data_IF_352769449161
#
_entry.id   IF_352769449161
#
_cell.length_a   1.000
_cell.length_b   1.000
_cell.length_c   1.000
_cell.angle_alpha   90.00
_cell.angle_beta   90.00
_cell.angle_gamma   90.00
#
_symmetry.space_group_name_H-M   'P 1'
#
loop_
_entity.id
_entity.type
_entity.pdbx_description
1 polymer ?
#
# COMPACT_ATOMS: atom_id res chain seq x y z
N UNK A 1 -2.52 -17.99 -17.39
CA UNK A 1 -3.08 -17.58 -16.68
C UNK A 1 -3.54 -17.01 -15.99
N UNK A 2 -4.29 -16.63 -15.92
CA UNK A 2 -4.82 -15.71 -15.01
C UNK A 2 -4.63 -16.25 -14.36
N UNK A 3 -4.87 -15.58 -14.03
CA UNK A 3 -5.62 -15.62 -12.71
C UNK A 3 -5.99 -14.61 -12.49
N UNK A 4 -7.27 -15.18 -11.73
CA UNK A 4 -8.30 -14.61 -11.71
C UNK A 4 -8.28 -14.16 -10.30
N UNK A 5 -7.49 -13.43 -9.52
CA UNK A 5 -7.72 -12.66 -7.94
C UNK A 5 -8.43 -12.04 -8.19
N UNK A 6 -8.89 -12.18 -6.67
CA UNK A 6 -10.14 -10.90 -6.58
C UNK A 6 -9.16 -9.36 -5.99
N UNK A 7 -7.87 -9.63 -5.46
CA UNK A 7 -7.51 -8.16 -5.52
C UNK A 7 -6.26 -8.47 -5.86
N UNK A 8 -6.13 -7.15 -6.70
CA UNK A 8 -4.42 -7.68 -7.48
C UNK A 8 -4.40 -5.95 -7.26
N UNK A 9 -2.74 -5.84 -7.07
CA UNK A 9 -2.39 -4.25 -7.01
C UNK A 9 -1.97 -3.98 -8.16
N UNK A 10 -1.93 -2.44 -8.11
CA UNK A 10 -2.06 -1.94 -9.72
C UNK A 10 -1.58 -0.61 -9.37
N UNK A 11 -0.59 -0.51 -10.55
CA UNK A 11 -0.03 0.95 -10.25
C UNK A 11 -1.02 2.39 -10.74
N UNK A 12 -2.09 1.86 -10.50
CA UNK A 12 -2.82 3.40 -9.95
C UNK A 12 -4.04 3.00 -9.06
N UNK A 13 -4.74 4.16 -8.59
CA UNK A 13 -5.37 4.01 -7.38
C UNK A 13 -4.88 4.59 -6.22
N UNK A 14 -5.34 3.82 -5.19
CA UNK A 14 -4.19 4.47 -3.54
C UNK A 14 -3.03 3.82 -3.38
N UNK A 15 -1.66 4.35 -3.91
CA UNK A 15 -0.74 3.91 -3.37
C UNK A 15 0.12 4.15 -2.44
N UNK A 16 0.69 3.67 -1.39
CA UNK A 16 1.82 3.53 -0.71
C UNK A 16 2.85 3.22 -1.03
N UNK A 17 3.50 4.36 -1.20
CA UNK A 17 5.22 4.27 -1.76
C UNK A 17 6.39 4.30 -0.62
N UNK A 18 7.35 3.93 -0.63
CA UNK A 18 8.60 3.66 0.52
C UNK A 18 9.50 3.83 -0.63
N UNK A 19 9.82 4.93 -0.41
CA UNK A 19 11.47 5.75 -1.33
C UNK A 19 12.64 5.02 -0.59
N UNK A 20 13.17 4.16 -2.04
CA UNK A 20 14.12 2.95 -1.67
C UNK A 20 15.58 3.94 -1.09
N UNK A 21 15.31 5.00 -1.38
CA UNK A 21 16.99 5.54 -0.79
C UNK A 21 16.70 6.37 0.48
N UNK A 22 15.70 7.22 1.11
CA UNK A 22 15.30 7.75 2.51
C UNK A 22 14.51 6.99 2.82
N UNK A 23 13.41 6.50 2.93
CA UNK A 23 12.74 5.60 3.43
C UNK A 23 11.32 6.56 3.71
N UNK A 24 11.49 7.56 3.13
CA UNK A 24 10.19 8.38 2.70
C UNK A 24 9.10 7.50 2.65
N UNK A 25 7.66 7.50 3.22
CA UNK A 25 6.74 6.74 2.84
C UNK A 25 5.22 7.49 2.42
N UNK A 26 5.01 7.94 1.27
CA UNK A 26 3.59 8.64 1.04
C UNK A 26 2.63 7.97 0.27
N UNK A 27 1.63 8.04 0.94
CA UNK A 27 0.30 7.60 0.47
C UNK A 27 -0.13 8.70 -0.61
N UNK A 28 -0.83 8.19 -1.79
CA UNK A 28 -1.58 9.01 -2.93
C UNK A 28 -2.31 8.70 -3.77
N UNK A 29 -3.62 9.25 -4.43
CA UNK A 29 -4.12 8.72 -5.42
C UNK A 29 -4.05 8.54 -6.59
N UNK A 30 -3.45 7.61 -7.32
CA UNK A 30 -3.41 8.14 -9.04
C UNK A 30 -4.58 7.35 -9.88
N UNK A 31 -5.44 8.40 -10.72
CA UNK A 31 -5.75 8.16 -11.28
C UNK A 31 -5.56 7.24 -12.68
N UNK A 32 -4.67 7.38 -13.10
CA UNK A 32 -4.15 6.46 -14.03
C UNK A 32 -2.92 5.59 -13.78
N UNK A 33 -2.46 4.31 -14.57
CA UNK A 33 -2.00 3.73 -13.83
C UNK A 33 0.23 4.86 -14.24
N UNK A 34 1.11 4.34 -12.97
CA UNK A 34 2.18 5.04 -13.10
C UNK A 34 3.55 4.41 -13.04
N UNK A 35 4.61 4.63 -13.46
CA UNK A 35 5.79 3.61 -13.17
C UNK A 35 6.53 3.78 -12.45
N UNK A 36 6.46 4.73 -11.98
CA UNK A 36 7.41 5.11 -10.63
C UNK A 36 6.93 6.52 -9.97
N UNK A 37 7.77 6.68 -8.83
CA UNK A 37 7.25 8.02 -8.11
C UNK A 37 8.66 8.55 -7.74
N UNK A 38 8.55 9.64 -7.48
CA UNK A 38 9.96 10.71 -7.59
C UNK A 38 9.44 10.79 -5.60
N UNK A 39 10.44 10.51 -5.37
CA UNK A 39 10.48 11.22 -3.78
C UNK A 39 10.54 12.85 -3.84
N UNK A 40 9.25 13.10 -2.87
CA UNK A 40 9.70 14.89 -2.85
C UNK A 40 10.89 15.01 -1.25
N UNK A 41 11.35 14.39 -1.19
CA UNK A 41 12.54 14.68 0.13
C UNK A 41 13.61 14.53 -0.32
N UNK A 42 13.81 13.50 -0.94
CA UNK A 42 15.12 13.09 -1.61
C UNK A 42 15.50 13.43 -3.43
N UNK A 43 14.17 13.73 -4.07
CA UNK A 43 13.63 13.52 -5.37
C UNK A 43 14.48 12.24 -5.96
N UNK A 44 14.77 10.98 -5.66
CA UNK A 44 14.68 9.91 -5.98
C UNK A 44 13.59 9.35 -6.82
N UNK A 45 13.91 8.45 -7.81
CA UNK A 45 12.76 7.87 -8.57
C UNK A 45 12.70 6.14 -7.93
N UNK A 46 11.81 6.13 -7.55
CA UNK A 46 11.10 4.30 -7.21
C UNK A 46 10.65 3.60 -8.22
N UNK A 47 10.99 3.02 -8.69
CA UNK A 47 10.19 2.35 -9.85
C UNK A 47 9.62 1.27 -9.27
N UNK A 48 7.88 1.35 -9.60
CA UNK A 48 6.83 0.83 -9.11
C UNK A 48 7.07 -0.56 -9.80
N UNK A 49 7.54 -1.83 -9.86
CA UNK A 49 7.17 -3.55 -9.63
C UNK A 49 6.29 -3.96 -8.97
N UNK A 50 6.06 -5.25 -9.36
CA UNK A 50 5.74 -6.43 -8.37
C UNK A 50 5.12 -5.95 -6.82
N UNK A 51 3.75 -4.95 -6.74
CA UNK A 51 3.36 -4.14 -6.17
C UNK A 51 2.19 -5.21 -5.94
N UNK A 52 2.94 -4.82 -3.89
CA UNK A 52 1.70 -6.13 -3.16
C UNK A 52 0.10 -5.20 -2.78
N UNK A 53 -1.59 -5.99 -2.62
CA UNK A 53 -2.39 -5.25 -2.51
C UNK A 53 -2.49 -5.72 -0.83
N UNK A 54 -3.09 -4.13 -0.21
CA UNK A 54 -3.04 -3.90 1.47
C UNK A 54 -4.39 -3.94 1.31
N UNK A 55 -4.92 -4.59 1.85
CA UNK A 55 -6.40 -5.04 1.70
C UNK A 55 -6.85 -4.01 3.68
N UNK A 56 -7.26 -3.33 3.11
CA UNK A 56 -7.26 -2.17 4.49
C UNK A 56 -8.80 -2.33 5.21
N UNK A 57 -8.76 -2.43 6.59
CA UNK A 57 -10.22 -2.17 6.82
C UNK A 57 -10.60 -1.41 8.26
N UNK A 58 -10.46 -0.26 8.61
CA UNK A 58 -9.98 0.85 9.04
C UNK A 58 -11.08 1.04 9.82
N UNK A 59 -10.75 0.67 11.60
CA UNK A 59 -11.73 0.52 12.65
C UNK A 59 -12.24 1.99 12.93
N UNK A 60 -11.59 2.70 12.57
CA UNK A 60 -11.60 4.33 13.38
C UNK A 60 -13.09 4.70 12.31
N UNK A 61 -12.92 4.75 10.97
CA UNK A 61 -13.77 5.37 9.96
C UNK A 61 -15.01 4.31 9.28
N UNK A 62 -14.23 2.97 9.64
CA UNK A 62 -15.06 1.97 9.00
C UNK A 62 -14.97 2.01 7.78
N UNK A 63 -13.89 2.21 6.84
CA UNK A 63 -14.07 2.17 5.23
C UNK A 63 -13.24 1.24 4.92
N UNK A 64 -13.35 0.60 3.68
CA UNK A 64 -12.52 -0.12 3.28
C UNK A 64 -11.89 0.18 2.23
N UNK A 65 -10.58 -0.23 2.01
CA UNK A 65 -9.96 0.18 1.00
C UNK A 65 -8.85 -0.63 0.20
N UNK A 66 -8.08 -0.91 -1.20
CA UNK A 66 -7.28 -1.57 -1.42
C UNK A 66 -6.49 -0.82 -1.91
N UNK A 67 -5.23 -0.73 -1.42
CA UNK A 67 -3.96 -0.04 -1.62
C UNK A 67 -2.82 -0.83 -2.37
N UNK A 68 -1.91 -0.44 -3.18
CA UNK A 68 -0.87 -1.03 -3.64
C UNK A 68 0.19 -0.32 -3.14
N UNK A 69 0.97 -1.08 -2.57
CA UNK A 69 2.20 -0.75 -2.19
C UNK A 69 3.81 -1.69 -2.63
N UNK A 70 4.77 -0.63 -2.54
CA UNK A 70 5.97 -1.08 -2.73
C UNK A 70 6.58 -1.89 -1.46
N UNK A 71 6.19 -1.51 -0.08
CA UNK A 71 7.13 -2.02 0.92
C UNK A 71 6.94 -3.45 0.93
N UNK A 72 8.03 -4.18 1.62
CA UNK A 72 8.04 -5.94 1.35
C UNK A 72 8.69 -6.06 3.03
N UNK A 73 7.81 -5.12 3.96
CA UNK A 73 8.32 -5.70 5.14
C UNK A 73 6.86 -6.47 5.82
N UNK A 74 7.18 -7.57 6.70
CA UNK A 74 6.49 -8.39 7.18
C UNK A 74 5.45 -7.67 8.16
N UNK A 75 5.22 -6.53 8.53
CA UNK A 75 4.37 -5.96 9.19
C UNK A 75 4.62 -4.21 8.40
N UNK A 76 3.47 -3.49 8.16
CA UNK A 76 3.64 -2.10 7.62
C UNK A 76 2.28 -1.02 8.40
N UNK A 77 2.66 -0.05 8.46
CA UNK A 77 2.01 1.01 9.17
C UNK A 77 0.85 1.72 7.90
N UNK A 78 0.33 1.55 7.59
CA UNK A 78 -0.86 2.39 6.45
C UNK A 78 -1.84 3.27 6.96
N UNK A 79 -1.74 4.81 6.28
CA UNK A 79 -2.69 5.50 6.51
C UNK A 79 -4.03 5.10 5.94
N UNK A 80 -5.24 5.52 6.57
CA UNK A 80 -6.40 5.30 5.91
C UNK A 80 -6.53 6.46 5.02
N UNK A 81 -7.08 5.47 3.75
CA UNK A 81 -7.18 6.80 2.66
C UNK A 81 -8.12 8.18 3.08
N UNK A 82 -9.26 7.76 4.03
CA UNK A 82 -10.61 8.22 4.09
C UNK A 82 -10.22 9.18 5.53
N UNK A 83 -9.76 8.69 6.31
CA UNK A 83 -9.75 9.14 7.69
C UNK A 83 -8.35 9.73 8.20
N UNK A 84 -7.35 8.99 7.56
CA UNK A 84 -6.10 9.26 7.49
C UNK A 84 -5.41 8.60 9.48
N UNK A 85 -6.32 7.75 9.81
CA UNK A 85 -5.80 7.13 10.88
C UNK A 85 -5.19 5.64 10.51
N UNK A 86 -3.87 5.75 11.29
CA UNK A 86 -3.09 4.73 11.17
C UNK A 86 -2.89 3.46 11.52
N UNK A 87 -3.13 2.72 10.50
CA UNK A 87 -3.49 1.22 10.85
C UNK A 87 -2.27 0.18 10.57
N UNK A 88 -2.21 -0.69 11.23
CA UNK A 88 -1.08 -2.04 11.12
C UNK A 88 -1.70 -2.75 9.86
N UNK A 89 -0.63 -3.25 9.55
CA UNK A 89 -1.37 -3.99 8.63
C UNK A 89 -0.08 -5.48 8.29
N UNK A 90 -0.32 -6.66 8.40
CA UNK A 90 0.82 -7.47 8.41
C UNK A 90 0.55 -8.50 7.11
N UNK A 91 1.52 -8.73 6.71
CA UNK A 91 1.70 -9.61 5.59
C UNK A 91 0.94 -10.91 5.68
N UNK A 92 -0.01 -11.80 4.95
CA UNK A 92 -0.55 -12.51 5.14
C UNK A 92 -0.06 -13.91 4.95
N UNK A 93 -0.17 -15.18 5.30
CA UNK A 93 0.97 -16.54 5.22
C UNK A 93 1.12 -16.88 3.98
N UNK A 94 0.48 -16.27 2.52
CA UNK A 94 1.25 -16.66 1.18
C UNK A 94 2.42 -15.95 1.04
N UNK A 95 2.42 -14.75 1.87
CA UNK A 95 3.47 -13.97 1.37
C UNK A 95 3.07 -12.94 0.17
N UNK A 96 1.37 -12.36 -0.13
CA UNK A 96 0.80 -12.06 -1.68
C UNK A 96 0.36 -10.91 -1.02
N UNK A 97 -0.29 -10.28 0.37
CA UNK A 97 -1.10 -9.16 0.37
C UNK A 97 -1.15 -9.10 2.00
N UNK A 98 -1.19 -7.64 1.84
CA UNK A 98 -1.17 -7.19 3.50
C UNK A 98 -2.86 -7.16 3.75
N UNK A 99 -2.95 -7.56 4.77
CA UNK A 99 -4.49 -7.60 6.12
C UNK A 99 -3.95 -6.76 7.21
N UNK A 100 -5.45 -6.07 7.57
CA UNK A 100 -5.63 -5.21 8.80
C UNK A 100 -4.95 -6.11 9.86
N UNK A 101 -4.23 -6.08 11.01
CA UNK A 101 -3.96 -6.96 12.06
C UNK A 101 -5.51 -6.32 12.81
N UNK A 102 -5.27 -7.70 13.44
CA UNK A 102 -6.48 -7.69 14.74
C UNK A 102 -6.46 -6.21 15.66
N UNK A 103 -5.25 -6.12 15.93
CA UNK A 103 -4.73 -5.65 17.46
C UNK A 103 -4.68 -4.37 17.06
N UNK A 104 -4.69 -3.46 15.81
CA UNK A 104 -5.20 -2.48 15.66
C UNK A 104 -6.45 -1.83 16.05
N UNK A 105 -7.35 -2.66 16.42
CA UNK A 105 -8.57 -1.81 17.01
C UNK A 105 -8.65 -1.93 18.29
#
# INVERSE_FOLDING_TARGET
MRKNKKYNARNSGFLSVKCEKCGDIRGFYSKEPIQYNRCKQCDRKTVLTDLAPVILKCCYCESRAVISTNMTERVITVNCPFCRAPVDMELDRSGTAYRTMEESC
#
